data_IF_790766628579
#
_entry.id   IF_790766628579
#
_cell.length_a   1.000
_cell.length_b   1.000
_cell.length_c   1.000
_cell.angle_alpha   90.00
_cell.angle_beta   90.00
_cell.angle_gamma   90.00
#
_symmetry.space_group_name_H-M   'P 1'
#
loop_
_entity.id
_entity.type
_entity.pdbx_description
1 polymer ?
#
# COMPACT_ATOMS: atom_id res chain seq x y z
N UNK A 1 -13.17 14.28 -12.39
CA UNK A 1 -11.65 13.95 -11.99
C UNK A 1 -12.20 13.26 -10.30
N UNK A 2 -12.08 12.16 -10.20
CA UNK A 2 -12.40 11.23 -8.67
C UNK A 2 -11.32 11.81 -7.63
N UNK A 3 -11.43 12.82 -7.00
CA UNK A 3 -10.55 12.89 -5.85
C UNK A 3 -11.15 12.02 -4.47
N UNK A 4 -10.33 10.61 -4.67
CA UNK A 4 -10.52 10.03 -3.30
C UNK A 4 -9.96 10.55 -1.83
N UNK A 5 -10.59 10.78 -0.87
CA UNK A 5 -10.25 11.50 0.30
C UNK A 5 -9.82 10.09 0.98
N UNK A 6 -8.11 9.83 1.36
CA UNK A 6 -7.84 9.10 2.28
C UNK A 6 -7.46 9.87 3.37
N UNK A 7 -8.40 9.74 4.37
CA UNK A 7 -7.80 10.33 5.76
C UNK A 7 -6.82 10.35 6.43
N UNK A 8 -5.62 10.21 6.70
CA UNK A 8 -4.19 9.38 7.01
C UNK A 8 -4.30 9.97 8.57
N UNK A 9 -5.06 9.71 9.45
CA UNK A 9 -4.94 10.13 11.29
C UNK A 9 -3.42 9.22 11.50
N UNK A 10 -2.18 10.37 11.27
CA UNK A 10 -1.00 9.54 12.00
C UNK A 10 -0.65 10.55 12.65
N UNK A 11 -0.82 9.64 13.83
CA UNK A 11 -0.66 10.60 15.56
C UNK A 11 0.76 10.28 15.68
N UNK A 12 1.95 9.63 14.87
CA UNK A 12 3.27 9.67 15.67
C UNK A 12 4.62 10.73 15.29
N UNK A 13 3.49 11.74 14.24
CA UNK A 13 4.59 12.97 13.93
C UNK A 13 4.13 14.06 14.70
N UNK A 14 5.02 14.86 15.34
CA UNK A 14 5.63 16.25 15.50
C UNK A 14 4.97 16.73 14.46
N UNK A 15 3.81 16.64 13.65
CA UNK A 15 3.23 17.86 12.65
C UNK A 15 2.32 19.01 13.44
N UNK A 16 2.62 20.11 13.13
CA UNK A 16 1.79 21.27 13.42
C UNK A 16 0.51 21.18 12.43
N UNK A 17 -0.34 21.28 13.21
CA UNK A 17 -1.57 20.89 12.22
C UNK A 17 -1.78 19.46 10.88
N UNK A 18 -3.14 19.65 10.22
CA UNK A 18 -3.04 18.84 9.16
C UNK A 18 -1.81 19.17 8.08
N UNK A 19 -1.21 18.16 7.49
CA UNK A 19 -0.78 18.61 6.33
C UNK A 19 -1.36 17.52 5.35
N UNK A 20 -1.70 18.57 4.40
CA UNK A 20 -2.52 17.55 2.81
C UNK A 20 -1.38 17.64 2.09
N UNK A 21 -1.50 16.19 1.31
CA UNK A 21 -0.33 15.37 0.37
C UNK A 21 -1.30 14.84 -0.51
N UNK A 22 -1.32 15.78 -1.93
CA UNK A 22 -1.76 14.60 -2.77
C UNK A 22 -0.64 13.71 -4.10
N UNK A 23 -0.94 12.37 -3.60
CA UNK A 23 -0.08 11.23 -4.42
C UNK A 23 -0.75 11.09 -5.56
N UNK A 24 -0.05 11.22 -6.87
CA UNK A 24 -0.70 10.32 -8.40
C UNK A 24 -0.24 9.10 -7.67
N UNK A 25 -1.39 8.22 -8.00
CA UNK A 25 -1.37 6.21 -7.63
C UNK A 25 -1.66 6.17 -9.43
N UNK A 26 -0.72 5.30 -10.08
CA UNK A 26 -1.42 4.77 -11.21
C UNK A 26 -2.22 5.54 -12.80
N UNK A 27 -1.36 6.71 -12.74
CA UNK A 27 -1.48 8.25 -13.17
C UNK A 27 -3.38 8.75 -12.95
N UNK A 28 -4.27 8.00 -13.22
CA UNK A 28 -5.60 8.52 -12.59
C UNK A 28 -6.52 8.47 -11.07
N UNK A 29 -5.84 7.35 -10.41
CA UNK A 29 -5.99 7.83 -9.15
C UNK A 29 -5.36 8.66 -7.92
N UNK A 30 -6.06 10.19 -7.59
CA UNK A 30 -5.43 11.02 -6.85
C UNK A 30 -5.81 10.24 -5.26
N UNK A 31 -4.48 10.01 -4.89
CA UNK A 31 -5.02 10.14 -3.26
C UNK A 31 -4.80 11.33 -2.22
N UNK A 32 -5.80 11.90 -2.00
CA UNK A 32 -5.77 12.69 -0.87
C UNK A 32 -5.57 12.57 0.61
N UNK A 33 -3.74 12.61 0.90
CA UNK A 33 -3.68 12.19 2.04
C UNK A 33 -3.61 13.72 2.88
N UNK A 34 -4.70 12.99 4.41
CA UNK A 34 -4.79 14.56 5.39
C UNK A 34 -3.57 13.83 6.67
N UNK A 35 -2.57 14.35 6.63
CA UNK A 35 -1.88 13.98 7.91
C UNK A 35 -1.94 14.92 9.40
N UNK A 36 -3.16 14.36 9.81
CA UNK A 36 -3.41 15.04 11.11
C UNK A 36 -2.37 14.60 12.36
N UNK A 37 -2.00 16.06 13.07
CA UNK A 37 -1.05 15.86 14.31
C UNK A 37 -1.98 15.54 15.20
N UNK A 38 -1.20 14.68 15.79
CA UNK A 38 -1.96 14.12 17.37
C UNK A 38 -1.70 14.75 18.76
N UNK A 39 -1.25 16.05 18.38
CA UNK A 39 -1.45 16.53 20.00
C UNK A 39 -2.96 17.00 20.65
N UNK A 40 -3.07 16.93 21.61
CA UNK A 40 -4.25 17.12 22.41
C UNK A 40 -5.32 18.07 21.89
N UNK A 41 -4.41 19.55 21.69
CA UNK A 41 -4.90 21.03 21.55
C UNK A 41 -5.59 20.54 19.99
N UNK A 42 -5.11 19.44 18.84
CA UNK A 42 -5.33 19.61 17.75
C UNK A 42 -6.17 18.73 17.96
N UNK A 43 -6.32 17.45 18.22
CA UNK A 43 -7.47 16.74 18.50
C UNK A 43 -8.62 17.12 19.04
N UNK A 44 -8.71 17.69 19.82
CA UNK A 44 -9.68 18.62 20.53
C UNK A 44 -10.76 19.32 19.25
N UNK A 45 -9.75 20.54 18.08
CA UNK A 45 -10.25 21.26 17.03
C UNK A 45 -10.85 20.08 16.20
N UNK A 46 -9.97 19.23 15.85
CA UNK A 46 -10.96 17.92 15.02
C UNK A 46 -12.46 17.64 15.06
N UNK A 47 -12.26 17.47 16.59
CA UNK A 47 -13.75 16.74 16.77
C UNK A 47 -14.98 18.03 17.36
N UNK A 48 -14.20 19.59 17.44
CA UNK A 48 -15.22 20.11 17.65
C UNK A 48 -15.40 21.32 16.08
N UNK A 49 -14.62 22.27 15.86
CA UNK A 49 -14.42 23.06 14.78
C UNK A 49 -14.50 22.50 13.45
N UNK A 50 -13.35 21.53 13.32
CA UNK A 50 -13.07 21.18 12.49
C UNK A 50 -13.99 20.02 11.95
N UNK A 51 -14.70 19.04 12.26
CA UNK A 51 -14.94 17.97 12.33
C UNK A 51 -15.71 17.71 11.34
N UNK A 52 -16.34 18.58 10.35
CA UNK A 52 -17.13 18.12 9.15
C UNK A 52 -16.09 18.30 8.14
N UNK A 53 -14.84 19.14 7.94
CA UNK A 53 -14.18 19.09 7.33
C UNK A 53 -13.02 18.24 7.49
N UNK A 54 -12.82 17.51 8.40
CA UNK A 54 -11.59 16.17 8.53
C UNK A 54 -12.49 14.70 8.24
N UNK A 55 -13.87 14.73 8.74
CA UNK A 55 -14.74 13.42 8.89
C UNK A 55 -15.55 13.03 7.73
N UNK A 56 -15.88 14.33 6.87
CA UNK A 56 -17.09 14.14 5.33
C UNK A 56 -16.17 13.94 4.43
N UNK A 57 -16.52 12.87 3.35
CA UNK A 57 -16.00 12.11 2.48
C UNK A 57 -14.88 11.20 2.69
N UNK A 58 -14.65 10.75 3.79
CA UNK A 58 -13.40 9.75 3.92
C UNK A 58 -14.00 7.82 3.92
N UNK A 59 -13.05 8.20 2.27
CA UNK A 59 -13.14 6.90 2.09
C UNK A 59 -12.39 5.61 2.90
N UNK A 60 -11.26 6.46 3.69
CA UNK A 60 -9.86 5.60 4.05
C UNK A 60 -10.03 6.39 5.52
N UNK A 61 -10.25 5.74 6.73
CA UNK A 61 -9.32 6.20 7.88
C UNK A 61 -8.26 5.18 8.31
N UNK A 62 -6.85 5.77 8.21
CA UNK A 62 -5.53 5.09 8.82
C UNK A 62 -5.13 5.71 10.25
N UNK A 63 -5.46 5.33 11.16
CA UNK A 63 -4.96 5.62 12.47
C UNK A 63 -4.04 4.68 13.23
N UNK A 64 -3.11 5.10 13.61
CA UNK A 64 -1.73 4.54 14.00
C UNK A 64 -1.26 4.80 15.51
N UNK A 65 -1.41 3.55 16.26
CA UNK A 65 -1.17 3.73 17.81
C UNK A 65 0.76 3.02 17.83
N UNK A 66 0.91 3.83 18.45
CA UNK A 66 2.31 3.14 18.96
C UNK A 66 2.51 2.50 20.09
N UNK A 67 3.23 1.15 20.03
CA UNK A 67 3.59 0.14 20.90
C UNK A 67 3.86 0.52 22.10
N UNK A 68 4.81 1.92 22.53
CA UNK A 68 5.50 2.17 23.34
C UNK A 68 4.44 2.92 24.17
N UNK A 69 3.54 3.03 23.38
CA UNK A 69 2.40 4.27 24.17
C UNK A 69 1.85 3.83 26.01
N UNK A 70 2.58 5.10 26.69
CA UNK A 70 2.06 4.39 28.33
C UNK A 70 0.94 5.31 28.98
N UNK A 71 0.04 6.02 27.50
CA UNK A 71 -1.18 6.60 28.10
C UNK A 71 -2.45 5.72 26.73
N UNK A 72 -2.25 4.20 27.16
CA UNK A 72 -3.08 3.69 26.29
C UNK A 72 -4.55 3.84 26.50
N UNK A 73 -5.35 4.02 27.61
CA UNK A 73 -6.70 4.67 27.92
C UNK A 73 -6.68 5.89 26.83
N UNK A 74 -6.31 6.58 27.19
CA UNK A 74 -6.65 8.24 25.99
C UNK A 74 -6.03 8.37 24.95
N UNK A 75 -5.41 7.05 23.94
CA UNK A 75 -5.11 6.74 23.01
C UNK A 75 -6.14 6.10 22.54
N UNK A 76 -6.90 4.84 23.25
CA UNK A 76 -8.38 4.66 23.20
C UNK A 76 -9.34 5.54 22.90
N UNK A 77 -9.40 6.49 23.32
CA UNK A 77 -10.63 7.36 23.70
C UNK A 77 -10.59 8.25 22.78
N UNK A 78 -9.60 8.67 22.06
CA UNK A 78 -9.21 9.28 20.69
C UNK A 78 -9.76 8.49 19.56
N UNK A 79 -9.42 7.26 19.59
CA UNK A 79 -9.37 6.26 18.63
C UNK A 79 -11.06 6.26 18.18
N UNK A 80 -11.94 5.82 19.69
CA UNK A 80 -13.23 5.95 19.43
C UNK A 80 -14.11 7.44 19.44
N UNK A 81 -13.58 8.24 19.46
CA UNK A 81 -14.20 9.66 18.99
C UNK A 81 -13.74 9.82 17.64
N UNK A 82 -12.81 9.17 16.52
CA UNK A 82 -12.63 9.08 15.76
C UNK A 82 -13.63 8.27 14.51
N UNK A 83 -13.84 7.11 15.56
CA UNK A 83 -14.59 6.58 14.55
C UNK A 83 -16.28 6.70 14.76
N UNK A 84 -16.34 7.11 16.35
CA UNK A 84 -18.11 7.98 16.60
C UNK A 84 -18.17 9.42 15.26
N UNK A 85 -17.49 9.98 15.00
CA UNK A 85 -17.14 11.12 13.76
C UNK A 85 -17.37 10.63 12.91
N UNK A 86 -16.64 9.31 11.94
CA UNK A 86 -16.64 8.49 11.20
C UNK A 86 -18.18 7.78 10.83
N UNK A 87 -18.62 7.53 11.65
CA UNK A 87 -19.53 6.69 11.92
C UNK A 87 -21.29 7.83 11.62
N UNK A 88 -20.82 9.08 11.63
CA UNK A 88 -21.86 10.08 11.71
C UNK A 88 -21.91 10.55 10.46
N UNK A 89 -20.60 10.95 9.66
CA UNK A 89 -19.60 11.28 8.64
C UNK A 89 -19.86 10.83 7.18
N UNK A 90 -19.20 9.59 7.66
CA UNK A 90 -18.86 8.87 6.82
C UNK A 90 -18.71 6.98 6.59
N UNK A 91 -19.86 6.50 7.07
CA UNK A 91 -20.12 5.03 7.62
C UNK A 91 -19.38 4.19 6.94
N UNK A 92 -19.17 4.57 5.27
CA UNK A 92 -18.74 2.93 4.73
C UNK A 92 -17.26 3.51 4.53
N UNK A 93 -16.47 4.67 4.96
CA UNK A 93 -15.48 4.25 5.28
C UNK A 93 -14.58 3.51 5.43
N UNK A 94 -13.10 2.88 4.97
CA UNK A 94 -12.63 1.69 5.48
C UNK A 94 -11.74 1.63 6.87
N UNK A 95 -11.46 1.41 7.48
CA UNK A 95 -11.05 1.26 8.97
C UNK A 95 -9.72 0.47 8.92
N UNK A 96 -8.67 0.87 9.35
CA UNK A 96 -7.03 0.12 9.37
C UNK A 96 -6.55 0.76 10.72
N UNK A 97 -5.90 -0.21 11.15
CA UNK A 97 -5.44 0.20 12.37
C UNK A 97 -3.58 -0.09 12.73
N UNK A 98 -2.88 0.66 12.39
CA UNK A 98 -1.35 0.53 12.64
C UNK A 98 -0.53 0.38 14.14
N UNK A 99 -0.71 -1.11 14.73
CA UNK A 99 0.39 -0.87 15.68
C UNK A 99 1.67 -0.94 15.14
N UNK A 100 2.06 0.60 15.43
CA UNK A 100 3.82 1.13 15.16
C UNK A 100 4.82 1.10 15.93
N UNK A 101 5.92 0.66 15.49
CA UNK A 101 6.93 0.77 15.84
C UNK A 101 6.92 -0.73 16.86
N UNK A 102 6.94 -1.43 15.89
CA UNK A 102 7.14 -3.02 16.54
C UNK A 102 8.35 -3.40 16.47
N UNK A 103 9.06 -2.54 15.94
CA UNK A 103 10.86 -3.45 16.04
C UNK A 103 11.53 -2.86 17.75
N UNK A 104 10.59 -2.06 18.15
CA UNK A 104 10.82 -1.98 19.63
C UNK A 104 10.47 -2.88 20.35
N UNK A 105 9.84 -3.72 20.02
CA UNK A 105 9.48 -5.45 20.86
C UNK A 105 10.37 -6.02 20.42
N UNK A 106 10.83 -7.08 21.51
CA UNK A 106 11.48 -7.88 21.29
C UNK A 106 10.68 -9.24 20.20
N UNK A 107 11.64 -9.90 19.31
CA UNK A 107 10.82 -10.51 18.27
C UNK A 107 9.31 -11.69 18.71
N UNK A 108 9.92 -12.28 19.72
CA UNK A 108 9.26 -13.56 20.35
C UNK A 108 7.75 -13.23 20.90
N UNK A 109 8.03 -11.55 21.25
CA UNK A 109 6.55 -11.30 21.99
C UNK A 109 6.12 -10.03 20.76
N UNK A 110 6.23 -9.81 19.46
CA UNK A 110 5.70 -9.36 18.75
C UNK A 110 3.91 -9.78 18.35
N UNK A 111 4.29 -11.44 18.01
CA UNK A 111 3.04 -11.99 17.50
C UNK A 111 1.72 -12.07 18.62
N UNK A 112 2.32 -12.17 19.93
CA UNK A 112 1.54 -12.22 21.23
C UNK A 112 0.90 -10.51 21.09
N UNK A 113 1.77 -9.53 21.62
CA UNK A 113 0.97 -7.94 21.68
C UNK A 113 0.14 -7.71 20.65
N UNK A 114 0.64 -7.94 19.08
CA UNK A 114 -0.08 -7.85 18.36
C UNK A 114 -1.51 -8.42 18.65
N UNK A 115 -1.85 -9.59 18.41
CA UNK A 115 -2.90 -10.58 18.63
C UNK A 115 -3.60 -9.66 19.71
N UNK A 116 -3.22 -9.75 20.73
CA UNK A 116 -3.85 -8.81 22.10
C UNK A 116 -4.63 -7.42 21.52
N UNK A 117 -3.60 -6.71 20.77
CA UNK A 117 -3.65 -5.50 20.34
C UNK A 117 -5.11 -5.43 19.33
N UNK A 118 -5.14 -6.15 18.46
CA UNK A 118 -6.01 -6.79 17.33
C UNK A 118 -7.06 -7.12 18.01
N UNK A 119 -7.25 -7.72 18.74
CA UNK A 119 -8.31 -8.22 19.63
C UNK A 119 -9.63 -6.94 20.10
N UNK A 120 -8.77 -6.30 21.27
CA UNK A 120 -9.05 -5.16 21.32
C UNK A 120 -9.92 -4.14 20.24
N UNK A 121 -8.71 -3.36 19.51
CA UNK A 121 -9.13 -2.62 18.94
C UNK A 121 -10.48 -3.08 17.89
N UNK A 122 -10.82 -4.76 17.29
CA UNK A 122 -11.54 -5.07 16.31
C UNK A 122 -13.13 -5.00 17.59
N UNK A 123 -12.66 -5.25 18.69
CA UNK A 123 -13.95 -5.14 19.78
C UNK A 123 -14.21 -3.78 19.93
N UNK A 124 -13.53 -2.60 20.14
CA UNK A 124 -13.90 -1.37 20.24
C UNK A 124 -14.31 -0.75 19.11
N UNK A 125 -14.08 -1.37 17.88
CA UNK A 125 -14.39 -0.40 16.59
C UNK A 125 -15.66 -1.21 16.21
N UNK A 126 -16.55 -1.65 17.01
CA UNK A 126 -17.99 -2.11 16.57
C UNK A 126 -18.87 -0.98 16.62
N UNK A 127 -20.15 -0.73 15.50
CA UNK A 127 -20.03 -1.87 14.97
C UNK A 127 -19.09 -1.31 13.58
N UNK A 128 -18.39 -0.76 13.47
CA UNK A 128 -17.48 -0.74 12.44
C UNK A 128 -16.22 -2.15 12.51
N UNK A 129 -16.43 -2.26 10.76
CA UNK A 129 -15.04 -3.27 10.62
C UNK A 129 -13.48 -2.70 10.82
N UNK A 130 -12.60 -3.09 11.30
CA UNK A 130 -10.97 -2.75 11.29
C UNK A 130 -10.22 -3.55 10.75
N UNK A 131 -9.25 -3.46 10.21
CA UNK A 131 -7.98 -4.32 10.06
C UNK A 131 -6.93 -3.80 10.31
N UNK A 132 -6.07 -4.65 10.78
CA UNK A 132 -4.95 -4.11 12.04
C UNK A 132 -3.81 -4.63 11.17
N UNK A 133 -2.89 -3.67 11.46
CA UNK A 133 -1.67 -4.04 10.88
C UNK A 133 -0.54 -4.00 11.89
N UNK A 134 0.25 -5.15 12.39
CA UNK A 134 1.76 -4.62 13.00
C UNK A 134 3.06 -3.81 11.63
N UNK A 135 3.97 -2.58 12.45
CA UNK A 135 4.60 -1.70 11.08
C UNK A 135 5.48 -1.68 12.21
N UNK A 136 6.47 -1.67 11.06
CA UNK A 136 7.90 -0.61 11.55
C UNK A 136 8.22 0.32 9.79
N UNK A 137 9.35 0.89 10.65
CA UNK A 137 10.03 1.68 8.93
C UNK A 137 11.36 0.93 9.39
N UNK A 138 11.59 0.28 9.81
CA UNK A 138 12.79 -0.65 9.71
C UNK A 138 12.82 -1.61 8.99
N UNK A 139 11.79 -2.25 8.56
CA UNK A 139 11.22 -3.64 7.94
C UNK A 139 10.17 -3.56 6.98
N UNK A 140 10.09 -4.70 5.93
CA UNK A 140 8.84 -4.82 5.23
C UNK A 140 7.26 -4.58 5.29
N UNK A 141 7.50 -4.37 6.50
CA UNK A 141 5.77 -4.67 7.12
C UNK A 141 4.80 -3.53 7.16
N UNK A 142 5.76 -1.97 7.22
CA UNK A 142 5.30 -1.00 6.77
C UNK A 142 4.29 -1.03 4.91
N UNK A 143 5.40 -1.52 4.18
CA UNK A 143 4.95 -2.15 2.86
C UNK A 143 3.76 -2.70 2.92
N UNK A 144 3.67 -3.68 3.35
CA UNK A 144 2.73 -4.74 3.46
C UNK A 144 1.35 -3.55 4.00
N UNK A 145 1.30 -3.12 5.07
CA UNK A 145 0.34 -2.79 5.43
C UNK A 145 -0.02 -1.24 4.36
N UNK A 146 0.34 -0.33 3.77
CA UNK A 146 0.42 0.41 2.77
C UNK A 146 -0.21 0.02 1.39
N UNK A 147 0.70 -1.87 0.78
CA UNK A 147 -0.13 -1.95 -0.60
C UNK A 147 -1.48 -2.62 -0.20
N UNK A 148 -1.83 -3.44 0.80
CA UNK A 148 -2.88 -3.89 1.40
C UNK A 148 -3.97 -2.59 1.24
N UNK A 149 -3.86 -1.51 2.42
CA UNK A 149 -4.74 -0.29 1.59
C UNK A 149 -4.59 0.19 0.66
N UNK A 150 -3.77 0.35 -0.19
CA UNK A 150 -3.98 1.03 -1.63
C UNK A 150 -4.56 0.23 -2.46
N UNK A 151 -4.49 -1.28 -2.27
CA UNK A 151 -4.84 -2.38 -3.06
C UNK A 151 -6.20 -2.27 -2.95
N UNK A 152 -6.64 -1.65 -1.50
CA UNK A 152 -8.52 -1.44 -1.54
C UNK A 152 -9.01 -0.30 -2.06
N UNK A 153 -8.35 0.55 -2.65
CA UNK A 153 -8.82 1.66 -3.28
C UNK A 153 -8.44 1.53 -4.83
N UNK A 154 -8.04 0.26 -5.40
CA UNK A 154 -7.32 0.58 -6.73
C UNK A 154 -9.20 -0.15 -7.51
N UNK A 155 -9.60 0.67 -8.16
CA UNK A 155 -10.95 0.83 -9.65
C UNK A 155 -10.16 -0.68 -10.38
N UNK A 156 -11.19 -1.42 -10.50
CA UNK A 156 -11.00 -2.30 -11.23
C UNK A 156 -9.71 -3.41 -11.30
N UNK A 157 -9.79 -3.54 -10.18
CA UNK A 157 -8.20 -4.41 -9.86
C UNK A 157 -7.88 -6.00 -10.37
N UNK A 158 -9.33 -6.40 -10.35
CA UNK A 158 -9.98 -7.97 -10.65
C UNK A 158 -9.36 -7.68 -12.35
N UNK A 159 -9.85 -6.83 -13.22
CA UNK A 159 -9.63 -6.96 -14.12
C UNK A 159 -8.22 -6.72 -14.57
N UNK A 160 -7.44 -6.05 -14.04
CA UNK A 160 -6.07 -6.22 -13.98
C UNK A 160 -5.00 -7.85 -13.34
N UNK A 161 -6.03 -7.93 -12.68
CA UNK A 161 -5.39 -9.58 -12.11
C UNK A 161 -5.75 -10.41 -13.34
N UNK A 162 -6.90 -10.28 -13.65
CA UNK A 162 -6.87 -11.37 -14.78
C UNK A 162 -6.36 -11.15 -16.28
N UNK A 163 -5.98 -10.18 -16.46
CA UNK A 163 -5.10 -9.62 -17.45
C UNK A 163 -3.56 -10.27 -17.10
N UNK A 164 -2.97 -9.93 -15.90
CA UNK A 164 -1.65 -10.37 -15.17
C UNK A 164 -1.59 -11.76 -15.71
N UNK A 165 -2.81 -12.46 -14.71
CA UNK A 165 -2.62 -13.98 -14.83
C UNK A 165 -2.59 -14.44 -16.55
N UNK A 166 -3.67 -13.81 -17.57
CA UNK A 166 -3.34 -14.51 -18.75
C UNK A 166 -1.42 -13.90 -19.70
N UNK A 167 -1.55 -12.67 -19.03
CA UNK A 167 -0.01 -12.44 -19.31
C UNK A 167 1.34 -13.36 -19.04
N UNK A 168 1.19 -13.59 -17.54
CA UNK A 168 2.02 -14.83 -16.68
C UNK A 168 1.83 -16.32 -17.63
N UNK A 169 0.85 -16.63 -17.93
CA UNK A 169 0.60 -18.16 -18.38
C UNK A 169 0.92 -17.96 -20.00
N UNK A 170 1.01 -16.59 -20.67
CA UNK A 170 1.94 -16.51 -22.37
C UNK A 170 3.16 -16.66 -22.07
N UNK A 171 3.72 -15.96 -20.97
CA UNK A 171 5.74 -16.21 -20.78
C UNK A 171 5.59 -17.30 -19.98
N UNK A 172 4.71 -18.07 -19.56
CA UNK A 172 5.63 -19.24 -18.97
C UNK A 172 5.86 -19.24 -17.80
N UNK A 173 5.29 -17.55 -17.10
CA UNK A 173 6.26 -17.20 -16.11
C UNK A 173 6.05 -17.90 -14.45
N UNK A 174 6.78 -18.31 -13.34
CA UNK A 174 6.82 -18.79 -12.44
C UNK A 174 5.77 -17.69 -11.36
N UNK A 175 5.93 -16.51 -11.24
CA UNK A 175 5.38 -15.64 -10.60
C UNK A 175 5.51 -13.97 -11.65
N UNK A 176 4.66 -13.22 -11.54
CA UNK A 176 4.44 -12.20 -12.16
C UNK A 176 3.87 -11.06 -11.19
N UNK A 177 4.84 -9.68 -10.84
CA UNK A 177 4.91 -8.57 -9.63
C UNK A 177 3.96 -7.61 -10.67
N UNK A 178 3.30 -6.71 -10.02
CA UNK A 178 3.24 -5.50 -10.84
C UNK A 178 3.31 -4.42 -9.84
N UNK A 179 3.84 -3.23 -10.48
CA UNK A 179 4.10 -2.62 -9.34
C UNK A 179 3.73 -1.01 -10.05
N UNK A 180 3.77 -0.16 -8.73
CA UNK A 180 3.28 1.29 -8.84
C UNK A 180 4.67 1.72 -9.19
N UNK A 181 5.03 2.96 -10.35
CA UNK A 181 5.91 3.25 -10.33
C UNK A 181 7.19 4.40 -9.44
N UNK A 182 5.96 5.58 -8.77
CA UNK A 182 6.61 6.61 -7.78
C UNK A 182 6.78 5.71 -6.79
N UNK A 183 6.18 4.91 -5.66
CA UNK A 183 6.02 4.04 -4.69
C UNK A 183 6.68 2.74 -4.42
N UNK A 184 6.95 1.79 -5.89
CA UNK A 184 6.86 0.91 -5.93
C UNK A 184 6.12 -0.34 -5.12
N UNK A 185 4.93 -0.06 -4.66
CA UNK A 185 3.89 -0.54 -3.70
C UNK A 185 3.56 -1.17 -5.13
N UNK A 186 3.37 -2.74 -4.22
CA UNK A 186 2.67 -4.07 -5.15
C UNK A 186 1.17 -3.82 -5.45
N UNK A 187 0.86 -4.23 -6.55
CA UNK A 187 -0.82 -3.24 -7.40
C UNK A 187 -1.92 -4.70 -7.65
N UNK A 188 -0.71 -5.46 -8.16
CA UNK A 188 -1.26 -6.75 -8.52
C UNK A 188 -0.04 -8.14 -8.69
N UNK A 189 -0.50 -9.10 -8.52
CA UNK A 189 0.36 -10.12 -8.40
C UNK A 189 -0.45 -11.22 -9.45
N UNK A 190 0.20 -12.47 -10.18
CA UNK A 190 -0.09 -13.67 -10.31
C UNK A 190 1.77 -14.73 -9.86
N UNK A 191 0.77 -15.59 -9.42
CA UNK A 191 1.72 -16.97 -8.63
C UNK A 191 1.14 -17.92 -9.50
N UNK A 192 2.10 -18.95 -10.05
CA UNK A 192 2.10 -20.06 -10.77
C UNK A 192 2.27 -21.04 -10.05
N UNK A 193 3.85 -21.04 -9.42
CA UNK A 193 4.26 -21.63 -8.41
C UNK A 193 4.57 -21.40 -6.71
N UNK A 194 4.34 -21.93 -5.75
CA UNK A 194 3.93 -21.71 -4.77
C UNK A 194 5.52 -21.41 -3.98
N UNK A 195 6.17 -20.35 -3.04
CA UNK A 195 6.58 -19.40 -2.57
C UNK A 195 7.19 -19.77 -1.49
N UNK A 196 7.97 -20.36 -0.53
CA UNK A 196 8.37 -20.17 0.72
C UNK A 196 7.84 -18.75 1.39
N UNK A 197 8.45 -17.99 0.97
CA UNK A 197 8.46 -16.41 1.64
C UNK A 197 6.91 -15.65 1.14
N UNK A 198 5.97 -15.79 2.44
CA UNK A 198 4.68 -15.42 1.89
C UNK A 198 5.28 -13.30 2.19
N UNK A 199 6.16 -13.21 2.58
CA UNK A 199 6.32 -11.49 2.74
C UNK A 199 7.18 -10.66 1.26
N UNK A 200 7.72 -11.99 0.54
CA UNK A 200 8.58 -11.62 -0.57
C UNK A 200 8.23 -10.08 -1.34
N UNK A 201 7.01 -9.95 -1.77
CA UNK A 201 6.12 -8.73 -2.21
C UNK A 201 7.18 -7.84 -1.65
N UNK A 202 6.60 -7.34 -0.38
CA UNK A 202 7.24 -6.36 0.39
C UNK A 202 8.70 -6.24 0.26
N UNK A 203 9.14 -6.93 0.38
CA UNK A 203 10.89 -7.08 0.41
C UNK A 203 11.34 -6.98 -0.54
N UNK A 204 11.00 -7.26 -1.88
CA UNK A 204 10.99 -6.84 -3.11
C UNK A 204 10.74 -5.68 -3.47
N UNK A 205 9.98 -5.11 -3.09
CA UNK A 205 9.66 -3.56 -3.19
C UNK A 205 10.64 -2.78 -2.58
N UNK A 206 10.62 -2.67 -1.30
CA UNK A 206 11.89 -2.15 -0.35
C UNK A 206 12.76 -2.27 -0.90
N UNK A 207 13.46 -3.33 -1.18
CA UNK A 207 14.42 -4.01 -1.98
C UNK A 207 14.79 -2.75 -2.98
N UNK A 208 13.79 -2.83 -4.46
CA UNK A 208 13.66 -1.82 -5.48
C UNK A 208 14.03 -0.28 -5.37
N UNK A 209 12.97 -0.44 -4.53
CA UNK A 209 13.01 1.30 -4.10
C UNK A 209 14.27 1.81 -3.39
N UNK A 210 14.84 0.97 -2.55
CA UNK A 210 16.54 1.64 -2.11
C UNK A 210 17.55 1.35 -2.91
N UNK A 211 17.61 0.86 -3.90
CA UNK A 211 18.19 0.58 -4.57
C UNK A 211 17.63 2.23 -5.81
N UNK A 212 16.39 2.07 -6.32
CA UNK A 212 16.18 3.13 -7.26
C UNK A 212 16.40 4.54 -6.42
N UNK A 213 16.24 4.40 -4.82
CA UNK A 213 17.10 6.01 -4.09
C UNK A 213 18.33 5.97 -4.31
N UNK A 214 18.63 4.98 -4.39
CA UNK A 214 20.73 5.16 -4.40
C UNK A 214 20.96 5.55 -5.94
N UNK A 215 20.52 5.04 -7.33
CA UNK A 215 20.36 5.58 -9.08
C UNK A 215 20.22 6.75 -8.83
N UNK A 216 19.51 7.64 -7.73
CA UNK A 216 18.72 9.30 -8.11
C UNK A 216 19.71 9.84 -7.46
N UNK A 217 20.44 9.32 -6.11
CA UNK A 217 21.60 9.83 -5.85
C UNK A 217 23.03 10.50 -6.17
N UNK A 218 23.02 9.44 -7.34
CA UNK A 218 23.53 9.32 -8.46
C UNK A 218 23.46 10.25 -9.55
N UNK A 219 22.28 11.04 -9.60
CA UNK A 219 21.66 12.08 -10.40
C UNK A 219 21.33 10.83 -11.79
N UNK A 220 21.17 9.52 -11.64
CA UNK A 220 20.91 8.49 -12.80
C UNK A 220 19.34 8.34 -12.18
N UNK A 221 18.25 7.78 -13.27
CA UNK A 221 17.26 6.86 -13.13
C UNK A 221 17.65 5.20 -13.48
N UNK A 222 16.80 4.91 -12.84
CA UNK A 222 16.49 3.34 -12.39
C UNK A 222 15.31 3.01 -13.72
N UNK A 223 15.92 1.87 -14.48
CA UNK A 223 14.92 1.51 -16.07
C UNK A 223 14.60 0.44 -15.75
N UNK A 224 15.77 -0.31 -15.93
CA UNK A 224 15.44 -2.18 -15.38
C UNK A 224 16.77 -2.79 -15.15
N UNK A 225 16.14 -4.06 -14.91
CA UNK A 225 17.20 -4.65 -14.03
C UNK A 225 17.13 -6.58 -14.54
N UNK A 226 18.10 -7.17 -14.85
CA UNK A 226 18.17 -8.59 -14.93
C UNK A 226 19.13 -9.03 -13.91
N UNK A 227 18.04 -10.14 -13.42
CA UNK A 227 18.83 -11.16 -12.23
C UNK A 227 18.83 -12.20 -12.43
N UNK A 228 20.05 -13.24 -13.01
CA UNK A 228 20.29 -14.62 -13.11
C UNK A 228 20.95 -15.62 -11.97
N UNK A 229 20.26 -16.70 -11.81
CA UNK A 229 21.50 -17.66 -11.11
C UNK A 229 21.18 -19.17 -11.99
N UNK A 230 21.60 -20.12 -11.26
CA UNK A 230 20.96 -21.60 -12.22
C UNK A 230 19.82 -21.46 -11.45
N UNK A 231 19.18 -21.20 -10.40
CA UNK A 231 17.90 -21.61 -10.31
C UNK A 231 16.32 -21.08 -10.95
N UNK A 232 16.87 -19.83 -11.21
CA UNK A 232 15.80 -18.42 -12.14
C UNK A 232 16.53 -17.29 -12.48
N UNK A 233 15.75 -16.76 -13.64
CA UNK A 233 15.99 -15.49 -13.92
C UNK A 233 14.46 -14.89 -13.47
N UNK A 234 15.10 -12.93 -13.38
CA UNK A 234 14.06 -12.04 -12.73
C UNK A 234 14.28 -11.09 -13.53
N UNK A 235 13.14 -10.54 -14.33
CA UNK A 235 13.24 -9.33 -14.89
C UNK A 235 12.62 -8.03 -14.69
N UNK A 236 12.70 -7.25 -14.13
CA UNK A 236 11.98 -6.15 -14.00
C UNK A 236 12.27 -5.15 -15.13
N UNK A 237 11.01 -4.34 -15.28
CA UNK A 237 11.42 -3.70 -16.06
C UNK A 237 9.88 -2.69 -16.29
N UNK A 238 10.48 -1.20 -16.66
CA UNK A 238 9.20 -0.44 -16.85
C UNK A 238 7.89 -1.00 -17.42
N UNK A 239 7.19 -1.20 -17.48
CA UNK A 239 5.71 -1.67 -17.76
C UNK A 239 4.87 -0.76 -18.99
N UNK A 240 4.42 0.57 -17.74
CA UNK A 240 3.45 1.42 -18.59
C UNK A 240 4.11 2.67 -17.80
N UNK A 241 3.64 3.67 -18.31
CA UNK A 241 3.80 5.51 -17.58
C UNK A 241 4.29 5.42 -16.64
N UNK A 242 3.62 4.67 -15.69
CA UNK A 242 2.99 4.42 -14.19
C UNK A 242 2.90 3.00 -13.21
N UNK A 243 3.60 2.04 -13.82
CA UNK A 243 4.00 0.79 -13.40
C UNK A 243 5.32 -0.35 -13.87
N UNK A 244 5.84 -0.78 -12.66
CA UNK A 244 6.99 -1.44 -13.11
C UNK A 244 6.32 -2.96 -13.31
N UNK A 245 7.00 -3.65 -13.96
CA UNK A 245 6.32 -5.29 -14.22
C UNK A 245 7.87 -6.20 -13.53
N UNK A 246 7.67 -7.35 -12.45
CA UNK A 246 8.34 -8.06 -12.27
C UNK A 246 8.29 -9.34 -13.26
N UNK A 247 8.57 -9.96 -13.79
CA UNK A 247 8.95 -11.47 -14.27
C UNK A 247 9.93 -12.17 -14.08
N UNK A 248 9.32 -13.39 -13.08
CA UNK A 248 10.28 -14.74 -11.98
C UNK A 248 10.03 -15.76 -13.68
N UNK A 249 11.02 -16.41 -13.38
CA UNK A 249 11.34 -17.88 -14.62
C UNK A 249 12.56 -18.36 -14.11
N UNK A 250 11.95 -19.60 -14.17
CA UNK A 250 13.02 -21.20 -13.48
C UNK A 250 12.83 -21.74 -14.55
N UNK A 251 12.75 -21.61 -15.89
CA UNK A 251 12.62 -22.13 -17.16
C UNK A 251 13.88 -21.75 -17.95
N UNK A 252 15.73 -22.34 -17.66
CA UNK A 252 16.78 -21.68 -18.28
C UNK A 252 16.25 -21.94 -20.05
N UNK A 253 15.45 -22.89 -20.68
CA UNK A 253 15.39 -22.98 -21.73
C UNK A 253 15.10 -21.61 -22.51
N UNK A 254 14.43 -21.07 -21.88
CA UNK A 254 13.71 -19.56 -22.61
C UNK A 254 14.95 -18.51 -22.31
N UNK A 255 14.82 -18.00 -23.55
CA UNK A 255 16.32 -17.35 -24.24
C UNK A 255 15.38 -15.81 -23.57
N UNK A 256 16.38 -14.96 -22.78
CA UNK A 256 15.87 -13.75 -22.33
C UNK A 256 15.53 -12.88 -22.87
N UNK A 257 15.20 -12.18 -24.53
CA UNK A 257 14.86 -11.68 -25.72
C UNK A 257 13.70 -12.34 -25.85
N UNK A 258 13.17 -13.50 -25.63
CA UNK A 258 12.09 -13.71 -25.26
C UNK A 258 11.06 -13.19 -24.51
N UNK A 259 11.18 -13.12 -23.33
CA UNK A 259 10.55 -12.87 -22.12
C UNK A 259 10.83 -11.42 -22.12
N UNK A 260 11.44 -10.49 -22.47
CA UNK A 260 11.63 -8.93 -23.25
C UNK A 260 10.68 -8.46 -24.11
N UNK A 261 10.71 -9.08 -25.09
CA UNK A 261 10.09 -9.30 -26.46
C UNK A 261 8.30 -9.48 -25.71
N UNK A 262 8.24 -10.20 -25.26
CA UNK A 262 7.08 -10.31 -24.62
C UNK A 262 6.21 -9.25 -23.54
N UNK A 263 7.25 -8.76 -22.54
CA UNK A 263 7.12 -7.97 -22.07
C UNK A 263 6.79 -6.54 -22.76
N UNK A 264 7.49 -6.64 -23.49
CA UNK A 264 7.13 -5.02 -24.66
C UNK A 264 6.11 -5.13 -24.87
N UNK A 265 5.31 -6.47 -25.85
CA UNK A 265 4.09 -6.25 -26.16
C UNK A 265 2.72 -6.28 -25.47
N UNK A 266 3.51 -6.79 -24.36
CA UNK A 266 1.72 -6.71 -23.05
C UNK A 266 2.15 -4.82 -23.04
N UNK A 267 2.96 -4.31 -22.77
CA UNK A 267 2.90 -2.89 -22.79
C UNK A 267 1.93 -2.12 -23.10
N UNK A 268 1.31 -2.26 -24.36
CA UNK A 268 0.03 -1.61 -25.30
C UNK A 268 -0.92 -1.78 -24.19
N UNK A 269 -1.30 -3.20 -24.07
CA UNK A 269 -2.87 -4.01 -23.25
C UNK A 269 -3.04 -3.19 -22.30
N UNK A 270 -1.73 -2.94 -21.37
CA UNK A 270 -1.89 -2.86 -20.30
C UNK A 270 -1.66 -1.23 -20.16
N UNK A 271 -1.47 -0.62 -20.94
CA UNK A 271 -1.77 0.86 -20.77
C UNK A 271 -3.14 1.05 -21.39
N UNK A 272 -4.26 0.54 -21.96
CA UNK A 272 -5.50 0.07 -22.01
C UNK A 272 -6.19 0.27 -21.20
N UNK A 273 -5.25 -0.81 -19.98
CA UNK A 273 -6.44 -0.90 -18.86
C UNK A 273 -6.62 0.13 -17.82
N UNK A 274 -5.12 0.97 -17.90
CA UNK A 274 -5.17 1.93 -17.00
C UNK A 274 -6.13 3.69 -17.46
N UNK A 275 -6.02 3.18 -18.95
CA UNK A 275 -6.99 4.16 -19.75
C UNK A 275 -8.64 4.18 -19.48
N UNK A 276 -8.86 2.63 -19.64
CA UNK A 276 -10.72 2.45 -19.64
C UNK A 276 -11.01 2.34 -18.28
N UNK A 277 -9.84 2.49 -16.73
CA UNK A 277 -10.08 3.25 -15.64
C UNK A 277 -10.85 4.23 -15.65
N UNK A 278 -10.55 5.33 -16.88
CA UNK A 278 -10.54 6.59 -16.56
C UNK A 278 -11.58 6.80 -17.48
N UNK A 279 -12.30 5.94 -18.35
CA UNK A 279 -13.29 6.63 -18.79
C UNK A 279 -14.86 6.15 -18.39
N UNK A 280 -15.05 5.12 -17.49
CA UNK A 280 -15.64 4.19 -16.72
C UNK A 280 -16.13 5.20 -15.41
N UNK A 281 -15.46 5.80 -15.31
CA UNK A 281 -14.98 6.39 -13.66
C UNK A 281 -16.05 7.88 -13.95
N UNK A 282 -16.26 8.35 -15.35
CA UNK A 282 -16.33 9.81 -15.57
C UNK A 282 -18.38 9.94 -15.82
N UNK A 283 -18.81 8.95 -15.71
CA UNK A 283 -20.36 8.79 -15.91
C UNK A 283 -21.06 8.82 -14.39
#
# INVERSE_FOLDING_TARGET
MNNLSIVVLLKTLFLVDVEHSHVRFLGNLVLNLWDCGGQEAFMENYFASQRDNIFRNVEVLIYVFDVESRELERDMHYYQSCLEAILQNSPEAKIFCLIHKMDLVAEDQRDIIFKEREADLKRLSLPLECTCFRTSIWDETLYRAWSSIVYMLIPNVKELESSLQKFANIVDADEVLLFEKATFLVISHCQRRHHRDVHRFEKVSNIIKQFKLSCSKLAAQFQSMEVRNSAFAAYIDMFTSNTYVMVCMSDPLIPSEVTLINIRNARKHFEKLEKVSSSSIGQ
#
